data_IF_745457227835
#
_entry.id   IF_745457227835
#
_cell.length_a   1.000
_cell.length_b   1.000
_cell.length_c   1.000
_cell.angle_alpha   90.00
_cell.angle_beta   90.00
_cell.angle_gamma   90.00
#
_symmetry.space_group_name_H-M   'P 1'
#
loop_
_entity.id
_entity.type
_entity.pdbx_description
1 polymer ?
#
# COMPACT_ATOMS: atom_id res chain seq x y z
N UNK A 1 -14.05 5.70 11.93
CA UNK A 1 -14.14 7.26 11.68
C UNK A 1 -12.70 7.46 10.59
N UNK A 2 -12.78 8.55 10.30
CA UNK A 2 -11.93 8.56 9.14
C UNK A 2 -10.72 9.24 9.88
N UNK A 3 -9.24 8.18 9.87
CA UNK A 3 -8.40 9.03 10.79
C UNK A 3 -7.50 9.81 9.62
N UNK A 4 -7.15 11.16 10.28
CA UNK A 4 -7.19 11.87 9.52
C UNK A 4 -5.89 12.15 8.44
N UNK A 5 -6.42 12.69 7.66
CA UNK A 5 -5.44 12.37 6.33
C UNK A 5 -3.99 13.30 6.56
N UNK A 6 -2.54 12.85 6.39
CA UNK A 6 -1.95 13.70 6.50
C UNK A 6 -1.25 14.44 5.26
N UNK A 7 -1.13 15.90 4.91
CA UNK A 7 -0.69 16.22 3.43
C UNK A 7 0.88 16.39 3.63
N UNK A 8 1.64 15.69 2.42
CA UNK A 8 3.51 16.13 2.19
C UNK A 8 3.19 16.55 0.88
N UNK A 9 3.64 18.04 0.94
CA UNK A 9 3.70 18.90 -0.27
C UNK A 9 2.13 18.40 -0.70
N UNK A 10 2.02 18.43 -1.58
CA UNK A 10 0.55 18.11 -2.35
C UNK A 10 -0.39 17.15 -2.10
N UNK A 11 0.66 15.73 -2.00
CA UNK A 11 0.37 14.39 -2.08
C UNK A 11 -0.55 14.32 -0.47
N UNK A 12 -1.77 13.55 -0.40
CA UNK A 12 -2.74 13.53 1.03
C UNK A 12 -2.00 12.18 0.87
N UNK A 13 -1.44 11.85 2.65
CA UNK A 13 -1.07 10.59 2.45
C UNK A 13 -2.45 9.91 3.70
N UNK A 14 -2.67 8.88 4.13
CA UNK A 14 -3.74 7.95 4.87
C UNK A 14 -4.58 7.09 4.07
N UNK A 15 -5.81 7.03 5.01
CA UNK A 15 -6.96 6.40 4.50
C UNK A 15 -7.75 6.48 3.05
N UNK A 16 -7.76 5.67 2.27
CA UNK A 16 -8.80 6.33 0.82
C UNK A 16 -7.74 6.77 0.04
N UNK A 17 -6.34 7.21 0.23
CA UNK A 17 -5.57 7.68 -0.89
C UNK A 17 -4.18 7.00 -1.51
N UNK A 18 -4.22 7.03 -2.33
CA UNK A 18 -3.21 5.81 -3.21
C UNK A 18 -1.69 5.74 -1.99
N UNK A 19 -1.36 4.69 -2.39
CA UNK A 19 -0.07 4.34 -1.29
C UNK A 19 1.06 5.72 -1.85
N UNK A 20 1.31 5.68 -0.84
CA UNK A 20 2.85 6.86 -0.47
C UNK A 20 4.16 6.14 -1.14
N UNK A 21 4.67 5.77 -2.06
CA UNK A 21 5.68 4.88 -1.80
C UNK A 21 7.22 6.30 -2.08
N UNK A 22 7.75 6.04 -0.93
CA UNK A 22 9.17 6.38 -0.85
C UNK A 22 10.70 5.06 -0.82
N UNK A 23 11.43 5.63 -2.06
CA UNK A 23 12.47 5.05 -2.29
C UNK A 23 13.31 5.74 -1.25
N UNK A 24 14.02 4.98 -1.06
CA UNK A 24 15.29 4.90 0.54
C UNK A 24 16.64 4.51 -0.35
N UNK A 25 17.09 5.87 -0.19
CA UNK A 25 18.77 5.76 -0.51
C UNK A 25 19.97 5.23 0.23
N UNK A 26 19.42 5.87 1.37
CA UNK A 26 20.43 5.68 2.78
C UNK A 26 21.81 5.76 2.09
N UNK A 27 22.87 4.66 2.96
CA UNK A 27 24.14 4.67 1.82
C UNK A 27 24.94 4.44 0.69
N UNK A 28 23.40 4.08 -0.04
CA UNK A 28 23.63 3.75 -1.43
C UNK A 28 24.27 4.50 -2.41
N UNK A 29 24.21 5.96 -1.82
CA UNK A 29 25.13 7.29 -2.33
C UNK A 29 26.60 7.06 -2.12
N UNK A 30 27.02 5.86 -1.95
CA UNK A 30 28.70 5.66 -1.69
C UNK A 30 29.50 6.70 -1.45
N UNK A 31 29.17 8.03 -0.86
CA UNK A 31 29.93 9.18 -0.67
C UNK A 31 30.33 9.56 -2.06
N UNK A 32 29.69 9.64 -3.08
CA UNK A 32 29.76 10.25 -4.61
C UNK A 32 28.12 10.71 -4.77
N UNK A 33 28.35 12.31 -4.77
CA UNK A 33 27.20 12.93 -5.47
C UNK A 33 26.70 12.72 -6.51
N UNK A 34 27.45 12.47 -7.66
CA UNK A 34 26.80 12.10 -8.44
C UNK A 34 25.69 10.68 -8.57
N UNK A 35 26.28 9.56 -7.73
CA UNK A 35 25.32 8.83 -7.71
C UNK A 35 24.18 8.83 -7.06
N UNK A 36 24.46 9.62 -5.85
CA UNK A 36 23.40 10.33 -5.01
C UNK A 36 22.47 11.16 -6.26
N UNK A 37 22.81 12.11 -7.35
CA UNK A 37 22.00 12.37 -8.12
C UNK A 37 21.25 11.64 -8.85
N UNK A 38 21.86 10.60 -9.70
CA UNK A 38 21.38 9.26 -10.37
C UNK A 38 19.98 8.40 -9.60
N UNK A 39 20.53 8.20 -8.14
CA UNK A 39 19.65 7.58 -7.81
C UNK A 39 18.11 8.80 -7.36
N UNK A 40 18.24 9.56 -7.78
CA UNK A 40 17.20 10.63 -7.53
C UNK A 40 16.27 10.52 -9.46
N UNK A 41 17.49 10.64 -10.38
CA UNK A 41 16.33 10.08 -11.24
C UNK A 41 15.80 8.83 -11.52
N UNK A 42 16.51 7.76 -10.73
CA UNK A 42 16.27 6.25 -10.62
C UNK A 42 14.92 6.19 -10.15
N UNK A 43 14.66 6.85 -8.86
CA UNK A 43 13.53 6.53 -7.63
C UNK A 43 12.05 7.65 -9.09
N UNK A 44 12.32 8.73 -9.08
CA UNK A 44 11.60 8.99 -9.97
C UNK A 44 10.86 8.19 -11.20
N UNK A 45 12.06 7.67 -12.21
CA UNK A 45 11.45 6.51 -13.12
C UNK A 45 10.98 5.30 -13.02
N UNK A 46 11.22 5.22 -11.37
CA UNK A 46 10.54 4.18 -10.85
C UNK A 46 9.10 3.96 -10.72
N UNK A 47 8.57 5.29 -10.54
CA UNK A 47 7.48 5.78 -9.95
C UNK A 47 7.04 6.10 -8.68
N UNK A 48 8.47 6.54 -8.10
CA UNK A 48 8.33 7.07 -6.41
C UNK A 48 7.35 7.54 -6.45
N UNK A 49 6.55 8.26 -5.08
CA UNK A 49 6.21 9.86 -4.92
C UNK A 49 7.50 10.13 -4.33
N UNK A 50 8.17 9.72 -3.49
CA UNK A 50 9.27 10.51 -2.87
C UNK A 50 10.50 9.61 -2.66
N UNK A 51 11.90 10.83 -2.58
CA UNK A 51 13.60 9.95 -2.80
C UNK A 51 13.54 9.97 -1.00
N UNK A 52 14.39 9.46 -0.46
CA UNK A 52 14.97 9.49 1.14
C UNK A 52 16.13 9.66 0.95
N UNK A 53 16.57 10.30 1.82
CA UNK A 53 18.17 10.34 2.28
C UNK A 53 18.53 9.95 3.61
N UNK A 54 19.18 10.11 4.21
CA UNK A 54 20.32 10.30 5.61
C UNK A 54 21.26 11.28 5.62
N UNK A 55 20.56 12.75 6.40
CA UNK A 55 21.68 13.55 7.12
C UNK A 55 22.23 13.06 8.40
N UNK A 56 23.47 12.17 8.18
CA UNK A 56 23.95 11.61 9.01
C UNK A 56 25.66 12.12 9.21
N UNK A 57 25.77 12.14 9.97
CA UNK A 57 27.57 12.97 10.62
C UNK A 57 27.85 11.99 11.38
N UNK A 58 28.67 10.83 11.64
CA UNK A 58 29.10 10.09 12.62
C UNK A 58 29.58 11.06 13.75
N UNK A 59 30.01 11.92 13.33
CA UNK A 59 31.04 12.44 14.84
C UNK A 59 29.82 12.85 15.59
N UNK A 60 28.83 13.13 14.80
CA UNK A 60 27.35 14.09 15.52
C UNK A 60 26.58 13.36 16.31
N UNK A 61 26.49 11.58 16.21
CA UNK A 61 25.74 10.66 16.75
C UNK A 61 26.43 10.16 17.59
N UNK A 62 27.50 9.55 17.68
CA UNK A 62 28.59 8.48 18.19
C UNK A 62 29.37 9.46 19.58
N UNK A 63 29.53 8.63 20.51
CA UNK A 63 30.50 8.97 21.64
C UNK A 63 31.82 8.31 21.68
N UNK A 64 31.64 7.01 21.01
CA UNK A 64 32.75 6.61 20.35
C UNK A 64 33.18 5.96 18.89
N UNK A 65 34.18 5.89 18.36
CA UNK A 65 34.16 5.44 16.83
C UNK A 65 32.99 4.08 16.80
N UNK A 66 31.92 4.69 15.93
CA UNK A 66 30.74 3.18 15.64
C UNK A 66 31.88 2.99 14.07
N UNK A 67 31.38 1.43 13.99
CA UNK A 67 31.85 0.60 12.62
C UNK A 67 32.06 1.62 11.54
N UNK A 68 32.41 1.18 10.63
CA UNK A 68 33.37 1.70 9.38
C UNK A 68 31.61 2.02 8.42
N UNK A 69 30.85 1.46 9.17
CA UNK A 69 29.68 1.42 8.21
C UNK A 69 28.88 3.17 8.18
N UNK A 70 28.79 3.28 9.56
CA UNK A 70 28.33 4.63 9.50
C UNK A 70 29.09 6.03 9.23
N UNK A 71 30.43 6.08 9.13
CA UNK A 71 31.49 6.60 8.38
C UNK A 71 31.01 6.52 6.72
N UNK A 72 30.87 5.55 6.36
CA UNK A 72 30.40 4.86 4.54
C UNK A 72 29.38 5.35 4.37
N UNK A 73 28.32 6.09 5.48
CA UNK A 73 26.81 6.05 5.40
C UNK A 73 26.85 7.74 5.35
N UNK A 74 28.02 8.75 5.86
CA UNK A 74 27.62 9.71 5.81
C UNK A 74 27.53 10.90 4.44
N UNK A 75 26.20 11.75 4.99
CA UNK A 75 25.65 12.48 3.93
C UNK A 75 26.38 14.25 4.06
N UNK A 76 27.35 14.20 3.60
CA UNK A 76 27.98 15.76 3.46
C UNK A 76 26.67 16.80 3.11
N UNK A 77 26.24 17.86 4.27
CA UNK A 77 25.89 18.79 4.19
C UNK A 77 25.78 19.32 3.25
N UNK A 78 26.72 19.72 2.68
CA UNK A 78 27.12 20.71 1.44
C UNK A 78 26.06 20.42 0.30
N UNK A 79 25.87 18.79 0.04
CA UNK A 79 25.31 18.09 -1.21
C UNK A 79 23.34 18.84 -0.94
N UNK A 80 22.93 19.18 0.48
CA UNK A 80 21.68 19.35 0.03
C UNK A 80 20.93 20.00 -0.54
N UNK A 81 21.49 21.63 -0.94
CA UNK A 81 21.22 22.60 -1.98
C UNK A 81 20.54 21.83 -3.21
N UNK A 82 21.94 20.61 -3.70
CA UNK A 82 22.02 20.02 -4.82
C UNK A 82 20.55 18.78 -4.99
N UNK A 83 20.99 18.30 -4.21
CA UNK A 83 19.79 17.03 -4.11
C UNK A 83 18.57 17.44 -4.20
N UNK A 84 17.74 18.41 -3.16
CA UNK A 84 16.77 19.47 -3.26
C UNK A 84 16.24 19.87 -4.71
N UNK A 85 17.30 20.60 -5.57
CA UNK A 85 17.16 21.40 -6.42
C UNK A 85 17.49 20.04 -7.72
N UNK A 86 17.80 18.98 -7.88
CA UNK A 86 17.27 17.49 -8.65
C UNK A 86 16.35 16.92 -8.44
N UNK A 87 15.76 17.08 -7.09
CA UNK A 87 14.68 16.39 -6.89
C UNK A 87 13.42 17.09 -7.36
N UNK A 88 13.11 18.53 -6.90
CA UNK A 88 12.42 19.35 -7.96
C UNK A 88 12.16 19.37 -9.44
N UNK A 89 13.76 19.30 -10.16
CA UNK A 89 13.87 19.28 -11.51
C UNK A 89 12.82 18.34 -12.13
N UNK A 90 12.97 17.28 -11.47
CA UNK A 90 12.53 15.80 -11.45
C UNK A 90 10.66 15.69 -10.86
N UNK A 91 10.60 16.48 -10.51
CA UNK A 91 9.03 16.55 -10.19
C UNK A 91 9.34 15.45 -9.11
N UNK A 92 10.21 15.12 -8.04
CA UNK A 92 9.84 14.05 -6.90
C UNK A 92 10.15 14.71 -5.42
N UNK A 93 9.31 13.95 -4.48
CA UNK A 93 9.19 14.89 -3.32
C UNK A 93 10.77 14.47 -2.50
N UNK A 94 11.40 15.01 -2.24
CA UNK A 94 12.58 15.27 -1.26
C UNK A 94 12.05 14.75 -0.14
N UNK A 95 12.64 13.84 0.89
CA UNK A 95 13.12 13.81 2.00
C UNK A 95 13.91 13.35 3.03
N UNK A 96 14.14 13.73 4.16
CA UNK A 96 15.65 13.29 4.57
C UNK A 96 15.36 12.39 6.37
N UNK A 97 16.20 11.77 6.43
CA UNK A 97 16.00 11.63 8.09
C UNK A 97 17.15 12.30 8.17
N UNK A 98 17.07 13.58 9.48
CA UNK A 98 17.98 13.75 10.32
C UNK A 98 18.52 13.23 11.80
N UNK A 99 19.54 13.23 12.17
CA UNK A 99 19.93 12.45 12.88
C UNK A 99 20.65 13.75 14.05
N UNK A 100 20.42 14.54 13.70
CA UNK A 100 20.92 15.78 15.00
C UNK A 100 20.25 17.05 14.82
N UNK A 101 20.34 17.81 15.57
CA UNK A 101 19.43 19.00 15.57
C UNK A 101 19.98 19.89 14.36
N UNK A 102 21.41 19.97 13.75
CA UNK A 102 21.84 20.51 12.86
C UNK A 102 21.16 20.30 11.61
N UNK A 103 21.07 19.01 10.92
CA UNK A 103 20.41 18.66 10.30
C UNK A 103 19.26 19.02 9.98
N UNK A 104 18.23 18.81 11.24
CA UNK A 104 16.94 19.32 11.43
C UNK A 104 16.69 21.08 10.75
N UNK A 105 17.79 22.11 11.21
CA UNK A 105 17.82 22.64 10.83
C UNK A 105 18.37 23.65 9.16
N UNK A 106 19.23 22.63 8.89
CA UNK A 106 19.61 22.62 7.17
C UNK A 106 18.22 22.15 6.36
N UNK A 107 17.68 20.84 6.90
CA UNK A 107 16.60 20.89 5.94
C UNK A 107 15.24 21.67 6.02
N UNK A 108 15.03 22.44 6.98
CA UNK A 108 14.26 23.67 7.65
C UNK A 108 14.54 24.43 6.67
N UNK A 109 15.38 25.22 6.80
CA UNK A 109 15.87 26.37 5.88
C UNK A 109 16.03 25.50 4.68
N UNK A 110 16.01 24.57 3.95
CA UNK A 110 16.23 24.49 2.40
C UNK A 110 14.93 23.78 2.16
N UNK A 111 13.93 24.03 2.87
CA UNK A 111 12.47 24.27 2.25
C UNK A 111 11.93 22.58 2.39
N UNK A 112 12.15 21.61 2.75
CA UNK A 112 11.89 19.94 3.02
C UNK A 112 10.53 20.44 3.52
N UNK A 113 9.77 19.28 2.85
CA UNK A 113 8.19 19.26 3.50
C UNK A 113 7.87 18.19 4.07
N UNK A 114 8.82 17.27 4.36
CA UNK A 114 8.09 16.41 5.92
C UNK A 114 9.54 15.70 6.40
N UNK A 115 9.59 15.67 7.45
CA UNK A 115 10.72 14.54 8.46
C UNK A 115 10.14 13.21 8.41
N UNK A 116 11.67 12.58 8.17
CA UNK A 116 11.29 10.61 9.05
C UNK A 116 12.26 11.11 9.94
N UNK A 117 11.75 10.29 10.92
CA UNK A 117 12.25 9.56 12.49
C UNK A 117 12.49 8.41 11.87
N UNK A 118 14.09 7.76 12.26
CA UNK A 118 14.41 6.46 11.77
C UNK A 118 13.72 5.37 13.14
N UNK A 119 14.30 4.35 13.55
CA UNK A 119 13.49 3.95 14.36
C UNK A 119 14.48 4.08 15.56
N UNK A 120 15.63 3.79 15.61
CA UNK A 120 16.70 4.58 16.58
C UNK A 120 16.28 5.24 17.71
N UNK A 121 15.80 6.85 16.73
CA UNK A 121 15.74 8.12 16.61
C UNK A 121 14.86 8.00 17.68
N UNK A 122 13.45 7.72 17.48
CA UNK A 122 11.97 7.41 17.98
C UNK A 122 12.10 7.86 19.48
N UNK A 123 13.32 7.52 20.09
CA UNK A 123 13.33 7.78 22.04
C UNK A 123 13.98 8.45 22.40
N UNK A 124 13.92 9.20 21.05
CA UNK A 124 15.18 10.97 21.23
C UNK A 124 14.13 12.07 21.18
N UNK A 125 13.95 12.11 22.68
CA UNK A 125 12.63 13.12 22.65
C UNK A 125 12.94 14.32 22.57
N UNK A 126 14.50 14.81 22.74
CA UNK A 126 15.27 16.10 22.04
C UNK A 126 15.11 16.22 20.94
N UNK A 127 15.17 15.66 20.05
CA UNK A 127 15.60 15.92 18.79
C UNK A 127 14.16 15.46 18.02
N UNK A 128 13.06 14.67 18.67
CA UNK A 128 11.84 14.89 18.11
C UNK A 128 11.07 16.30 18.53
N UNK A 129 11.32 16.80 20.09
CA UNK A 129 10.55 18.46 19.66
C UNK A 129 11.11 19.23 19.07
N UNK A 130 12.39 19.09 18.29
CA UNK A 130 12.97 19.51 17.46
C UNK A 130 12.84 19.93 16.51
N UNK A 131 12.66 18.74 15.86
CA UNK A 131 11.81 18.05 14.38
C UNK A 131 10.27 18.50 14.40
N UNK A 132 9.51 18.61 15.99
CA UNK A 132 8.17 18.98 16.02
C UNK A 132 7.69 20.38 15.66
N UNK A 133 9.20 20.96 16.20
CA UNK A 133 8.28 22.73 16.78
C UNK A 133 9.00 23.34 14.73
N UNK A 134 9.07 22.65 13.50
CA UNK A 134 9.42 23.09 12.67
C UNK A 134 8.04 22.73 11.79
N UNK A 135 6.71 22.12 12.64
CA UNK A 135 5.55 22.32 11.92
C UNK A 135 5.42 21.41 10.77
N UNK A 136 6.12 20.67 10.49
CA UNK A 136 6.01 19.91 9.17
C UNK A 136 5.79 18.59 9.55
N UNK A 137 4.94 17.67 8.44
CA UNK A 137 4.27 16.57 8.67
C UNK A 137 5.94 15.45 9.13
N UNK A 138 5.77 15.13 10.04
CA UNK A 138 7.25 13.86 10.77
C UNK A 138 6.27 12.40 10.35
N UNK A 139 7.02 11.57 10.05
CA UNK A 139 6.88 10.02 9.31
C UNK A 139 7.40 9.52 10.57
N UNK A 140 7.81 8.51 11.10
CA UNK A 140 8.56 7.43 12.84
C UNK A 140 8.22 6.45 12.42
N UNK A 141 9.41 5.84 11.95
CA UNK A 141 9.49 4.37 12.42
C UNK A 141 9.74 4.10 13.68
N UNK A 142 9.44 2.27 13.72
CA UNK A 142 9.03 2.06 15.31
C UNK A 142 9.60 0.36 15.38
N UNK A 143 10.71 0.43 14.57
CA UNK A 143 11.47 -0.89 14.50
C UNK A 143 11.78 -0.76 16.32
N UNK A 144 12.07 -2.27 16.85
CA UNK A 144 12.37 -2.38 18.15
C UNK A 144 11.50 -2.15 19.02
N UNK A 145 10.88 -1.04 18.80
CA UNK A 145 10.22 0.00 19.63
C UNK A 145 8.20 -1.12 20.48
N UNK A 146 8.31 -0.80 21.70
CA UNK A 146 7.10 -1.31 22.07
C UNK A 146 5.87 -0.22 21.89
N UNK A 147 4.78 -0.87 22.62
CA UNK A 147 3.52 0.19 22.02
C UNK A 147 3.65 1.58 22.83
N UNK A 148 3.86 1.56 24.14
CA UNK A 148 4.33 2.58 25.02
C UNK A 148 5.24 3.53 24.22
N UNK A 149 5.87 2.74 23.95
CA UNK A 149 7.41 3.85 23.78
C UNK A 149 6.89 4.66 22.04
N UNK A 150 5.97 4.25 21.66
CA UNK A 150 5.49 4.83 20.14
C UNK A 150 4.25 5.79 20.57
N UNK A 151 3.75 5.38 21.23
CA UNK A 151 2.75 6.40 21.81
C UNK A 151 3.43 7.72 22.55
N UNK A 152 4.57 7.32 23.49
CA UNK A 152 5.30 8.60 24.04
C UNK A 152 5.81 9.44 22.75
N UNK A 153 6.29 9.02 21.96
CA UNK A 153 6.83 9.65 20.72
C UNK A 153 6.00 10.66 19.94
N UNK A 154 4.74 9.73 19.58
CA UNK A 154 3.34 10.23 18.99
C UNK A 154 2.93 11.63 20.27
N UNK A 155 3.41 11.27 21.39
CA UNK A 155 2.31 12.50 22.32
C UNK A 155 3.80 13.38 22.00
N UNK A 156 4.65 13.12 22.64
CA UNK A 156 6.06 14.04 22.42
C UNK A 156 6.34 14.97 21.20
N UNK A 157 5.59 14.88 20.31
CA UNK A 157 5.49 15.88 19.08
C UNK A 157 4.18 16.52 19.17
N UNK A 158 2.80 15.75 19.60
CA UNK A 158 2.14 16.13 19.75
C UNK A 158 1.94 17.45 20.76
N UNK A 159 2.67 17.19 21.76
CA UNK A 159 2.58 18.31 22.76
C UNK A 159 3.33 19.50 22.35
N UNK A 160 4.11 19.49 21.75
CA UNK A 160 5.06 20.83 20.68
C UNK A 160 3.86 21.25 19.41
N UNK A 161 2.32 21.24 19.81
CA UNK A 161 1.40 21.48 18.77
C UNK A 161 1.57 20.65 16.98
N UNK A 162 2.47 19.78 17.09
CA UNK A 162 2.42 19.17 16.18
C UNK A 162 1.44 17.88 15.42
N UNK A 163 0.21 17.71 15.04
CA UNK A 163 -0.07 16.61 15.17
C UNK A 163 -0.29 15.75 13.36
N UNK A 164 0.54 16.24 12.37
CA UNK A 164 1.02 15.95 11.28
C UNK A 164 1.80 14.77 11.12
N UNK A 165 1.23 13.54 12.14
CA UNK A 165 2.08 12.31 11.64
C UNK A 165 1.98 11.05 11.52
N UNK A 166 2.59 10.69 10.71
CA UNK A 166 2.08 8.89 10.12
C UNK A 166 3.21 8.11 10.86
N UNK A 167 3.03 7.12 11.14
CA UNK A 167 3.45 5.89 12.05
C UNK A 167 3.68 5.12 10.92
N UNK A 168 5.31 4.46 10.39
CA UNK A 168 5.52 3.59 10.20
C UNK A 168 6.15 2.13 11.04
N UNK A 169 5.28 0.71 10.85
CA UNK A 169 5.72 -0.35 11.03
C UNK A 169 6.77 -0.57 10.79
N UNK A 170 7.80 -1.10 11.13
CA UNK A 170 9.14 -1.54 10.53
C UNK A 170 9.82 -2.76 11.91
N UNK A 171 10.46 -3.49 10.93
CA UNK A 171 11.30 -4.64 11.81
C UNK A 171 13.11 -3.90 11.37
N UNK A 172 13.76 -4.08 12.04
CA UNK A 172 15.11 -3.39 12.31
C UNK A 172 15.58 -4.70 11.84
N UNK A 173 16.04 -5.33 11.33
CA UNK A 173 16.87 -6.85 10.77
C UNK A 173 16.96 -6.43 9.43
N UNK A 174 17.88 -6.82 9.07
CA UNK A 174 18.54 -6.78 7.67
C UNK A 174 18.99 -7.77 7.08
N UNK A 175 18.13 -9.16 6.30
CA UNK A 175 16.56 -8.84 5.95
C UNK A 175 16.05 -9.51 7.24
N UNK A 176 14.82 -9.49 7.83
CA UNK A 176 14.30 -10.03 8.60
C UNK A 176 13.49 -11.40 8.04
N UNK A 177 13.30 -12.90 8.92
CA UNK A 177 12.99 -13.78 8.47
C UNK A 177 11.11 -13.19 8.13
N UNK A 178 10.31 -14.11 7.23
CA UNK A 178 9.16 -13.96 7.05
C UNK A 178 8.33 -13.72 8.28
N UNK A 179 8.31 -14.79 9.66
CA UNK A 179 8.24 -15.44 10.43
C UNK A 179 8.06 -13.87 11.30
N UNK A 180 9.27 -12.91 11.36
CA UNK A 180 9.46 -11.55 12.07
C UNK A 180 8.87 -10.54 12.02
N UNK A 181 8.39 -10.17 10.60
CA UNK A 181 7.77 -9.32 9.95
C UNK A 181 6.10 -8.76 10.98
N UNK A 182 5.63 -9.59 11.66
CA UNK A 182 4.74 -9.05 12.44
C UNK A 182 3.56 -8.33 11.92
N UNK A 183 3.09 -8.14 10.27
CA UNK A 183 2.44 -7.30 9.61
C UNK A 183 1.41 -7.27 10.60
N UNK A 184 0.67 -7.67 11.20
CA UNK A 184 -0.38 -7.48 11.71
C UNK A 184 -0.50 -6.69 12.89
N UNK A 185 0.60 -5.97 13.37
CA UNK A 185 1.02 -4.85 14.51
C UNK A 185 0.71 -3.45 13.38
N UNK A 186 1.02 -3.55 11.94
CA UNK A 186 -0.38 -2.43 11.56
C UNK A 186 -1.35 -1.86 11.83
N UNK A 187 -2.58 -3.16 12.23
CA UNK A 187 -3.84 -2.92 12.42
C UNK A 187 -3.69 -2.02 13.65
N UNK A 188 -2.98 -2.90 14.77
CA UNK A 188 -2.79 -2.75 16.17
C UNK A 188 -2.51 -1.34 15.82
N UNK A 189 -1.32 -0.79 15.40
CA UNK A 189 -0.61 0.84 15.59
C UNK A 189 -1.88 1.57 15.09
N UNK A 190 -2.49 1.29 13.72
CA UNK A 190 -4.00 2.03 13.40
C UNK A 190 -5.54 2.04 14.55
N UNK A 191 -5.44 0.90 15.19
CA UNK A 191 -6.44 0.93 16.19
C UNK A 191 -5.82 1.80 17.56
N UNK A 192 -4.91 1.59 17.81
CA UNK A 192 -3.97 2.50 19.31
C UNK A 192 -3.96 3.56 19.23
N UNK A 193 -3.35 4.18 17.62
CA UNK A 193 -3.09 5.81 17.68
C UNK A 193 -3.78 6.59 16.83
N UNK A 194 -4.64 6.37 16.35
CA UNK A 194 -5.64 6.63 15.60
C UNK A 194 -5.08 7.92 14.52
N UNK A 195 -3.89 6.68 14.06
CA UNK A 195 -3.50 7.91 12.73
C UNK A 195 -3.22 6.97 11.51
N UNK A 196 -2.80 7.94 10.60
CA UNK A 196 -2.05 6.80 9.25
C UNK A 196 -0.51 6.35 9.83
N UNK A 197 -0.76 4.95 9.36
CA UNK A 197 0.44 3.82 8.87
C UNK A 197 0.52 3.42 8.15
N UNK A 198 1.90 3.35 8.04
CA UNK A 198 2.58 2.55 6.70
C UNK A 198 3.67 1.63 7.40
N UNK A 199 4.62 1.24 6.42
CA UNK A 199 5.37 0.56 7.01
C UNK A 199 6.60 0.59 6.04
N UNK A 200 7.74 0.24 6.89
CA UNK A 200 9.02 0.38 6.45
C UNK A 200 9.63 -1.11 6.04
N UNK A 201 10.09 -1.13 4.97
CA UNK A 201 10.06 -2.71 4.70
C UNK A 201 11.44 -3.03 3.99
N UNK A 202 11.88 -3.87 5.09
CA UNK A 202 13.11 -4.40 4.88
C UNK A 202 13.46 -5.84 4.92
N UNK A 203 12.60 -6.44 4.10
CA UNK A 203 12.08 -8.12 3.89
C UNK A 203 12.83 -8.31 2.46
N UNK A 204 12.99 -9.47 2.65
CA UNK A 204 13.71 -9.86 1.33
C UNK A 204 13.57 -9.15 0.01
N UNK A 205 14.71 -8.59 -0.77
CA UNK A 205 14.24 -7.88 -1.80
C UNK A 205 13.76 -8.07 -3.27
N UNK A 206 13.61 -9.50 -3.29
CA UNK A 206 13.35 -10.38 -4.39
C UNK A 206 11.81 -10.68 -4.11
N UNK A 207 10.96 -10.28 -3.43
CA UNK A 207 9.83 -10.41 -2.78
C UNK A 207 9.07 -9.42 -2.53
N UNK A 208 7.73 -8.76 -3.03
CA UNK A 208 6.96 -8.31 -2.78
C UNK A 208 5.71 -8.41 -1.86
N UNK A 209 5.72 -9.71 -1.46
CA UNK A 209 4.91 -9.90 -0.79
C UNK A 209 4.53 -9.66 0.90
N UNK A 210 5.60 -9.04 1.77
CA UNK A 210 5.22 -8.21 2.20
C UNK A 210 4.88 -6.87 2.49
N UNK A 211 5.26 -6.13 1.36
CA UNK A 211 5.01 -4.75 0.72
C UNK A 211 3.36 -4.91 0.73
N UNK A 212 2.95 -5.84 -0.52
CA UNK A 212 1.66 -6.26 -0.82
C UNK A 212 0.78 -6.57 0.58
N UNK A 213 1.20 -7.72 1.40
CA UNK A 213 0.37 -7.70 2.19
C UNK A 213 0.11 -6.69 3.75
N UNK A 214 1.11 -5.75 3.78
CA UNK A 214 1.19 -4.33 4.53
C UNK A 214 0.29 -3.92 3.81
N UNK A 215 -0.34 -3.44 2.55
CA UNK A 215 -1.37 -2.65 2.27
C UNK A 215 -2.77 -2.76 2.12
N UNK A 216 -2.58 -4.77 2.06
CA UNK A 216 -3.72 -5.07 2.61
C UNK A 216 -4.02 -4.87 4.05
N UNK A 217 -3.30 -5.07 5.03
CA UNK A 217 -3.62 -5.03 6.35
C UNK A 217 -3.94 -3.42 6.22
N UNK A 218 -3.75 -2.40 5.85
CA UNK A 218 -3.98 -0.37 5.86
C UNK A 218 -2.66 0.10 5.98
N UNK A 219 -1.59 -0.06 5.19
CA UNK A 219 -0.50 0.66 5.13
C UNK A 219 -0.80 1.50 4.20
N UNK A 220 -0.85 2.81 4.25
CA UNK A 220 -1.10 3.64 3.80
C UNK A 220 0.41 4.62 2.90
N UNK A 221 1.25 3.78 3.50
CA UNK A 221 2.74 4.66 3.15
C UNK A 221 3.89 3.18 2.86
N UNK A 222 4.81 3.35 1.78
CA UNK A 222 5.46 2.03 1.89
C UNK A 222 6.91 2.80 1.69
N UNK A 223 8.23 2.40 2.63
CA UNK A 223 9.20 2.88 2.89
C UNK A 223 10.04 1.36 2.61
N UNK A 224 10.98 1.97 0.98
CA UNK A 224 12.01 0.50 0.34
C UNK A 224 12.90 1.38 0.26
N UNK A 225 14.11 0.38 0.96
CA UNK A 225 15.45 0.47 0.09
C UNK A 225 15.61 0.57 -1.45
N UNK A 226 16.38 1.14 -1.92
CA UNK A 226 16.93 0.80 -3.78
C UNK A 226 18.20 0.88 -4.01
N UNK A 227 18.75 0.33 -4.27
CA UNK A 227 20.37 0.64 -5.10
C UNK A 227 20.09 0.48 -6.50
N UNK A 228 21.45 0.61 -7.33
CA UNK A 228 21.80 0.81 -9.05
C UNK A 228 22.47 -0.52 -9.18
N UNK A 229 23.05 -1.15 -7.72
CA UNK A 229 23.62 -2.44 -7.86
C UNK A 229 23.35 -3.28 -6.59
N UNK A 230 23.12 -4.59 -6.03
CA UNK A 230 23.15 -5.07 -5.16
C UNK A 230 24.75 -5.88 -4.97
N UNK A 231 25.55 -5.78 -5.86
CA UNK A 231 27.08 -6.44 -5.25
C UNK A 231 27.63 -4.86 -5.77
N UNK A 232 27.03 -3.85 -5.10
CA UNK A 232 27.82 -2.89 -5.16
C UNK A 232 28.58 -2.78 -3.25
N UNK A 233 29.56 -1.61 -3.08
CA UNK A 233 29.88 -1.97 -1.65
C UNK A 233 29.86 -0.75 -0.24
N UNK A 234 28.26 -0.72 -0.47
CA UNK A 234 27.29 0.22 0.71
C UNK A 234 26.85 -1.20 0.92
N UNK A 235 27.00 -1.40 2.84
CA UNK A 235 26.23 -2.10 3.03
C UNK A 235 24.86 -2.59 3.01
N UNK A 236 24.24 -1.76 2.46
CA UNK A 236 22.72 -1.23 2.06
C UNK A 236 22.54 -2.13 0.84
N UNK A 237 23.56 -2.33 -0.02
CA UNK A 237 23.17 -2.63 -1.25
C UNK A 237 22.52 -4.59 -1.09
N UNK A 238 22.90 -5.09 -0.74
CA UNK A 238 22.40 -6.24 -0.65
C UNK A 238 20.72 -6.22 0.19
N UNK A 239 21.02 -5.58 0.94
CA UNK A 239 18.95 -5.84 1.59
C UNK A 239 18.06 -4.31 1.19
N UNK A 240 19.02 -3.97 0.04
CA UNK A 240 17.94 -3.14 -1.58
C UNK A 240 17.58 -3.64 -2.36
N UNK A 241 16.35 -3.19 -2.88
CA UNK A 241 15.78 -3.25 -4.24
C UNK A 241 16.28 -2.98 -5.47
N UNK A 242 17.13 -3.55 -6.63
CA UNK A 242 17.48 -2.75 -7.52
C UNK A 242 16.09 -1.82 -7.79
N UNK A 243 16.52 -1.23 -9.09
CA UNK A 243 15.87 0.00 -9.05
C UNK A 243 14.69 -0.55 -10.03
N UNK A 244 14.79 -1.73 -10.93
CA UNK A 244 13.71 -2.68 -11.53
C UNK A 244 12.98 -3.74 -10.61
N UNK A 245 13.86 -3.73 -9.54
CA UNK A 245 12.90 -4.68 -8.64
C UNK A 245 11.86 -3.60 -7.98
N UNK A 246 12.20 -2.36 -7.84
CA UNK A 246 11.50 -1.34 -6.86
C UNK A 246 10.31 -0.68 -7.76
N UNK A 247 10.08 -0.78 -9.63
CA UNK A 247 9.57 -0.58 -10.36
C UNK A 247 8.74 -1.26 -10.41
N UNK A 248 8.84 -2.62 -10.61
CA UNK A 248 8.10 -3.62 -10.57
C UNK A 248 6.77 -3.69 -9.48
N UNK A 249 7.62 -3.56 -8.15
CA UNK A 249 7.34 -3.51 -6.78
C UNK A 249 6.05 -2.38 -6.80
N UNK A 250 6.68 -0.89 -7.44
CA UNK A 250 5.26 -0.24 -7.40
C UNK A 250 4.24 -0.65 -8.64
N UNK A 251 4.36 -1.20 -9.63
CA UNK A 251 3.78 -1.60 -10.68
C UNK A 251 2.53 -2.51 -9.72
N UNK A 252 2.63 -3.17 -9.39
CA UNK A 252 2.36 -3.90 -8.79
C UNK A 252 1.33 -3.54 -7.24
N UNK A 253 1.89 -2.56 -6.60
CA UNK A 253 1.53 -1.49 -5.34
C UNK A 253 0.07 -1.16 -6.25
N UNK A 254 0.33 -0.50 -7.72
CA UNK A 254 -0.88 -0.09 -8.52
C UNK A 254 -1.89 -0.26 -8.90
N UNK A 255 -1.50 -1.86 -8.71
CA UNK A 255 -2.57 -3.00 -9.47
C UNK A 255 -3.49 -3.28 -8.46
N UNK A 256 -2.76 -3.40 -7.25
CA UNK A 256 -3.35 -4.08 -5.70
C UNK A 256 -4.47 -2.47 -5.68
N UNK A 257 -4.25 -1.35 -5.70
CA UNK A 257 -4.98 -0.66 -5.49
C UNK A 257 -6.06 -0.52 -6.21
N UNK A 258 -5.73 -0.74 -7.77
CA UNK A 258 -7.03 -0.59 -8.69
C UNK A 258 -7.97 -1.82 -8.10
N UNK A 259 -7.41 -2.83 -7.63
CA UNK A 259 -8.27 -3.56 -7.25
C UNK A 259 -8.85 -4.33 -5.96
N UNK A 260 -8.41 -3.28 -4.80
CA UNK A 260 -8.86 -2.69 -3.91
C UNK A 260 -10.27 -1.76 -3.88
N UNK A 261 -9.94 -0.69 -4.65
CA UNK A 261 -10.68 0.63 -5.16
C UNK A 261 -11.84 0.21 -5.50
N UNK A 262 -12.33 -1.21 -5.89
CA UNK A 262 -13.45 -1.55 -6.21
C UNK A 262 -14.59 -1.55 -4.96
N UNK A 263 -14.10 -1.54 -3.76
CA UNK A 263 -14.94 -1.38 -3.07
C UNK A 263 -15.73 -0.56 -3.46
N UNK A 264 -16.84 0.10 -3.83
CA UNK A 264 -17.68 0.63 -3.75
C UNK A 264 -18.33 -0.12 -2.70
N UNK A 265 -18.20 -0.59 -1.75
CA UNK A 265 -18.79 -1.53 -0.65
C UNK A 265 -19.98 -1.80 -1.05
N UNK A 266 -19.91 -2.91 -1.70
CA UNK A 266 -21.25 -3.47 -1.59
C UNK A 266 -21.51 -4.48 -0.77
N UNK A 267 -22.17 -4.31 0.41
CA UNK A 267 -23.12 -5.26 0.85
C UNK A 267 -24.14 -5.78 0.25
N UNK A 268 -24.44 -7.11 -0.05
CA UNK A 268 -23.21 -7.93 0.01
C UNK A 268 -22.40 -7.66 -1.36
N UNK A 269 -22.30 -9.28 -1.40
CA UNK A 269 -21.17 -9.09 -3.30
C UNK A 269 -21.97 -8.62 -4.19
N UNK A 270 -21.38 -7.76 -5.19
CA UNK A 270 -21.83 -7.19 -6.29
C UNK A 270 -20.35 -7.88 -7.38
N UNK A 271 -21.10 -8.31 -8.56
CA UNK A 271 -20.70 -8.74 -9.64
C UNK A 271 -20.38 -6.89 -10.60
N UNK A 272 -19.01 -6.96 -11.24
CA UNK A 272 -19.05 -5.87 -12.22
C UNK A 272 -19.83 -5.91 -13.05
N UNK A 273 -20.55 -5.02 -13.59
CA UNK A 273 -21.35 -4.71 -14.74
C UNK A 273 -20.68 -5.35 -16.09
N UNK A 274 -19.69 -5.41 -16.40
CA UNK A 274 -19.18 -5.83 -17.36
C UNK A 274 -18.97 -7.81 -17.22
N UNK A 275 -18.85 -8.02 -16.10
CA UNK A 275 -19.17 -9.35 -15.74
C UNK A 275 -20.44 -9.94 -16.10
N UNK A 276 -21.39 -9.35 -15.23
CA UNK A 276 -23.10 -9.19 -15.48
C UNK A 276 -23.54 -9.34 -16.96
N UNK A 277 -23.00 -8.60 -17.72
CA UNK A 277 -23.62 -8.05 -19.23
C UNK A 277 -22.85 -9.54 -19.90
N UNK A 278 -21.40 -9.88 -19.85
CA UNK A 278 -20.69 -10.82 -20.27
C UNK A 278 -21.47 -12.30 -20.41
N UNK A 279 -21.93 -12.61 -19.00
CA UNK A 279 -22.93 -13.64 -18.71
C UNK A 279 -23.87 -13.31 -19.56
N UNK A 280 -24.92 -12.52 -19.58
CA UNK A 280 -26.13 -12.59 -20.44
C UNK A 280 -25.85 -12.29 -21.74
N UNK A 281 -24.91 -12.00 -22.38
CA UNK A 281 -24.53 -12.00 -23.90
C UNK A 281 -24.09 -13.78 -24.12
N UNK A 282 -23.62 -14.80 -23.06
CA UNK A 282 -23.08 -15.86 -23.41
C UNK A 282 -23.90 -16.67 -22.98
N UNK A 283 -24.88 -16.35 -22.20
CA UNK A 283 -26.21 -17.30 -21.76
C UNK A 283 -25.60 -18.31 -20.85
N UNK A 284 -24.01 -18.24 -20.14
CA UNK A 284 -23.82 -19.31 -19.08
C UNK A 284 -24.77 -19.74 -17.84
N UNK A 285 -25.46 -18.94 -17.31
CA UNK A 285 -26.77 -18.96 -16.53
C UNK A 285 -27.26 -20.02 -17.09
N UNK A 286 -28.07 -21.26 -16.12
CA UNK A 286 -28.99 -21.97 -16.27
C UNK A 286 -30.38 -21.32 -16.25
N UNK A 287 -31.31 -21.97 -16.75
CA UNK A 287 -32.98 -21.37 -16.88
C UNK A 287 -33.39 -22.73 -16.82
N UNK A 288 -34.93 -22.82 -16.60
CA UNK A 288 -36.01 -24.53 -16.76
C UNK A 288 -35.69 -24.11 -18.16
N UNK A 289 -36.02 -25.97 -18.49
CA UNK A 289 -36.56 -26.47 -19.57
C UNK A 289 -37.30 -27.36 -19.49
N UNK A 290 -38.14 -27.78 -20.48
CA UNK A 290 -38.85 -29.02 -20.50
C UNK A 290 -37.70 -30.10 -20.84
N UNK A 291 -38.06 -31.47 -20.19
CA UNK A 291 -37.18 -32.47 -20.01
C UNK A 291 -37.54 -33.65 -21.21
N UNK A 292 -39.33 -33.69 -21.58
CA UNK A 292 -40.46 -33.89 -22.45
C UNK A 292 -41.28 -32.69 -22.86
N UNK A 293 -41.76 -33.20 -24.13
CA UNK A 293 -42.91 -32.82 -24.58
C UNK A 293 -44.21 -32.55 -23.72
N UNK A 294 -44.71 -31.31 -23.55
CA UNK A 294 -45.38 -30.80 -22.48
C UNK A 294 -46.86 -29.91 -23.31
N UNK A 295 -47.71 -30.88 -23.20
CA UNK A 295 -48.96 -30.69 -23.43
C UNK A 295 -49.76 -29.18 -23.57
N UNK A 296 -50.83 -28.46 -23.89
CA UNK A 296 -51.19 -27.33 -23.11
C UNK A 296 -52.69 -27.89 -22.65
N UNK A 297 -52.68 -27.73 -21.08
CA UNK A 297 -53.34 -27.35 -20.33
C UNK A 297 -52.77 -28.38 -19.29
N UNK A 298 -51.45 -29.21 -19.33
CA UNK A 298 -51.25 -30.36 -18.65
C UNK A 298 -50.18 -29.80 -17.20
N UNK A 299 -50.55 -29.85 -16.19
CA UNK A 299 -50.11 -29.70 -15.25
C UNK A 299 -48.34 -30.35 -14.30
N UNK A 300 -47.52 -28.83 -14.93
CA UNK A 300 -45.92 -29.33 -14.58
C UNK A 300 -45.56 -29.96 -13.80
N UNK A 301 -44.96 -30.57 -13.23
CA UNK A 301 -44.34 -31.41 -12.35
C UNK A 301 -43.11 -31.42 -12.29
N UNK A 302 -42.25 -31.56 -11.36
CA UNK A 302 -40.72 -31.72 -11.39
C UNK A 302 -40.46 -32.71 -12.00
N UNK A 303 -40.75 -33.88 -12.67
CA UNK A 303 -40.03 -35.47 -13.11
C UNK A 303 -40.12 -34.91 -14.73
N UNK A 304 -40.93 -33.41 -15.32
CA UNK A 304 -40.86 -33.07 -16.61
C UNK A 304 -40.28 -31.78 -16.64
N UNK A 305 -39.00 -31.28 -15.58
CA UNK A 305 -38.21 -30.30 -15.74
C UNK A 305 -36.71 -31.18 -15.87
N UNK A 306 -35.97 -29.84 -16.42
CA UNK A 306 -34.68 -30.29 -16.28
C UNK A 306 -33.77 -28.11 -16.20
N UNK A 307 -32.71 -28.17 -15.75
CA UNK A 307 -31.73 -26.99 -15.84
C UNK A 307 -30.80 -27.16 -16.81
N UNK A 308 -30.84 -26.49 -17.99
CA UNK A 308 -30.07 -26.29 -19.03
C UNK A 308 -29.24 -24.69 -19.14
N UNK A 309 -28.33 -24.52 -19.90
CA UNK A 309 -28.48 -23.25 -20.27
C UNK A 309 -27.94 -23.44 -22.21
N UNK A 310 -28.36 -22.20 -22.70
CA UNK A 310 -28.56 -20.68 -21.80
C UNK A 310 -29.49 -20.68 -20.97
N UNK A 311 -29.62 -19.46 -20.13
CA UNK A 311 -30.29 -18.56 -19.44
C UNK A 311 -31.02 -18.35 -20.44
N UNK A 312 -32.66 -18.66 -20.69
CA UNK A 312 -33.29 -18.17 -21.61
C UNK A 312 -34.95 -18.40 -21.41
N UNK A 313 -35.42 -18.69 -19.53
CA UNK A 313 -36.26 -18.87 -19.15
C UNK A 313 -36.42 -18.73 -17.98
N UNK A 314 -37.60 -19.11 -16.80
CA UNK A 314 -37.30 -18.95 -15.70
C UNK A 314 -36.18 -19.52 -14.87
N UNK A 315 -35.85 -18.88 -14.05
CA UNK A 315 -34.50 -19.13 -13.31
C UNK A 315 -34.75 -20.54 -12.45
N UNK A 316 -33.92 -21.08 -12.12
CA UNK A 316 -34.22 -22.52 -11.31
C UNK A 316 -34.20 -22.31 -9.96
N UNK A 317 -33.70 -21.21 -9.55
CA UNK A 317 -34.12 -20.57 -7.89
C UNK A 317 -36.18 -20.78 -7.65
N UNK A 318 -36.82 -20.53 -8.78
CA UNK A 318 -38.18 -19.47 -8.94
C UNK A 318 -38.64 -21.13 -9.68
N UNK A 319 -38.11 -22.44 -9.35
CA UNK A 319 -38.89 -23.67 -9.58
C UNK A 319 -40.63 -23.95 -9.01
N UNK A 320 -40.59 -23.32 -8.06
CA UNK A 320 -41.57 -23.44 -7.45
C UNK A 320 -42.92 -22.62 -7.60
N UNK A 321 -42.95 -21.93 -8.69
CA UNK A 321 -43.69 -20.78 -9.20
C UNK A 321 -44.04 -21.33 -10.90
N UNK A 322 -43.37 -23.05 -10.94
CA UNK A 322 -43.45 -23.55 -12.14
C UNK A 322 -44.36 -25.16 -11.69
N UNK A 323 -43.84 -25.51 -10.73
CA UNK A 323 -44.54 -26.55 -10.42
C UNK A 323 -46.07 -26.20 -9.53
N UNK A 324 -46.58 -27.24 -10.49
CA UNK A 324 -48.02 -26.89 -10.53
C UNK A 324 -49.46 -26.13 -11.62
N UNK A 325 -48.19 -25.34 -11.73
CA UNK A 325 -49.08 -24.81 -12.71
C UNK A 325 -49.52 -25.31 -14.06
N UNK A 326 -50.47 -24.47 -14.59
CA UNK A 326 -50.58 -25.75 -16.47
C UNK A 326 -50.06 -24.61 -17.11
N UNK A 327 -49.39 -25.81 -17.82
CA UNK A 327 -49.03 -25.41 -19.28
C UNK A 327 -50.43 -24.55 -20.24
N UNK A 328 -50.06 -23.01 -20.71
CA UNK A 328 -50.62 -22.32 -21.30
C UNK A 328 -50.28 -22.44 -22.87
N UNK A 329 -49.83 -23.51 -23.44
CA UNK A 329 -49.54 -23.56 -25.09
C UNK A 329 -48.48 -25.32 -24.74
N UNK A 330 -48.44 -25.35 -25.58
CA UNK A 330 -47.64 -26.97 -26.28
C UNK A 330 -46.56 -26.69 -25.90
N UNK A 331 -45.25 -27.37 -25.08
CA UNK A 331 -43.79 -27.31 -24.62
C UNK A 331 -42.78 -28.05 -25.32
N UNK A 332 -42.01 -28.12 -26.26
CA UNK A 332 -41.97 -28.97 -26.70
C UNK A 332 -39.93 -29.04 -25.78
N UNK A 333 -39.81 -30.63 -25.61
CA UNK A 333 -38.56 -31.03 -24.91
C UNK A 333 -37.60 -29.83 -25.47
N UNK A 334 -36.83 -30.07 -24.39
CA UNK A 334 -35.98 -28.94 -24.22
C UNK A 334 -35.62 -27.62 -24.81
N UNK A 335 -36.99 -26.87 -24.92
CA UNK A 335 -37.67 -25.53 -24.96
C UNK A 335 -37.34 -25.00 -23.58
N UNK A 336 -37.05 -23.58 -23.09
CA UNK A 336 -36.59 -22.67 -22.21
C UNK A 336 -38.25 -22.63 -21.74
N UNK A 337 -38.68 -22.47 -19.96
CA UNK A 337 -39.97 -22.67 -20.25
C UNK A 337 -39.96 -21.21 -19.39
N UNK A 338 -40.72 -20.17 -19.81
CA UNK A 338 -40.82 -18.63 -19.70
C UNK A 338 -42.12 -18.36 -18.77
N UNK A 339 -42.64 -17.55 -18.35
CA UNK A 339 -43.21 -16.84 -17.69
C UNK A 339 -44.60 -16.85 -18.61
N UNK A 340 -44.46 -16.76 -20.33
CA UNK A 340 -45.78 -16.84 -21.38
C UNK A 340 -46.46 -18.30 -21.26
N UNK A 341 -45.87 -19.37 -20.85
CA UNK A 341 -45.90 -20.59 -21.00
C UNK A 341 -46.45 -21.55 -19.98
N UNK A 342 -46.84 -20.82 -18.93
CA UNK A 342 -47.72 -20.93 -17.53
C UNK A 342 -48.70 -20.01 -16.93
N UNK A 343 -49.68 -20.96 -16.06
CA UNK A 343 -50.56 -19.87 -15.72
C UNK A 343 -50.17 -18.96 -14.61
N UNK A 344 -50.60 -17.84 -14.28
CA UNK A 344 -49.62 -17.23 -13.49
C UNK A 344 -50.55 -17.44 -11.90
#
# INVERSE_FOLDING_TARGET
MNKGNVTIGTRKVGDGQPVFVIAEVSANHRGDINTALAMIDAAQAAGADAVKFQHLIHDKIAAEPLSDFYKSAELPYEWTPQLIAKAKQKDILFLSTPFDKGAVDLLAESGVLAYKVASYEMTDDVLLRHIAKKGKPVIISTGMAYMDEVKHAVEVIKNEGNDQIVVLHCVSLYPPESKDLNLKAIQTLRKELSRPVGYSDHAEPSSNAATLGAITLGACLIERHITDSQEGNSNDDKNSMTIDQFRHMVSEIRSLEAALSRSGVKEPISAPDREVDEVKERGTRRSLYALKDISRGEVIDDSMLITLRPMRGIEPKDIEKVIGKRAVCDIKARSPITTNDIEL
#
